data_IF_407873452367
#
_entry.id   IF_407873452367
#
_cell.length_a   1.000
_cell.length_b   1.000
_cell.length_c   1.000
_cell.angle_alpha   90.00
_cell.angle_beta   90.00
_cell.angle_gamma   90.00
#
_symmetry.space_group_name_H-M   'P 1'
#
loop_
_entity.id
_entity.type
_entity.pdbx_description
1 polymer ?
#
# COMPACT_ATOMS: atom_id res chain seq x y z
N UNK A 1 25.49 41.25 -41.53
CA UNK A 1 24.78 41.85 -40.38
C UNK A 1 23.67 41.00 -40.10
N UNK A 2 22.72 40.62 -40.98
CA UNK A 2 21.92 39.21 -40.23
C UNK A 2 22.40 38.11 -39.51
N UNK A 3 23.55 37.92 -40.01
CA UNK A 3 24.10 36.62 -39.30
C UNK A 3 24.47 36.60 -37.97
N UNK A 4 25.15 37.77 -37.83
CA UNK A 4 25.48 38.26 -36.50
C UNK A 4 24.26 38.16 -35.71
N UNK A 5 22.89 38.75 -35.79
CA UNK A 5 21.87 39.35 -35.49
C UNK A 5 21.29 37.96 -34.69
N UNK A 6 21.34 36.67 -35.65
CA UNK A 6 20.82 35.79 -35.94
C UNK A 6 21.77 34.64 -34.68
N UNK A 7 23.11 35.21 -34.77
CA UNK A 7 23.27 34.41 -33.74
C UNK A 7 23.70 35.17 -32.12
N UNK A 8 23.84 36.07 -31.94
CA UNK A 8 23.30 36.94 -30.63
C UNK A 8 21.89 36.58 -30.08
N UNK A 9 20.65 36.33 -31.02
CA UNK A 9 19.65 35.90 -30.47
C UNK A 9 19.30 34.48 -30.30
N UNK A 10 20.37 33.81 -30.60
CA UNK A 10 20.80 32.30 -30.38
C UNK A 10 21.42 32.07 -29.12
N UNK A 11 22.15 33.29 -28.81
CA UNK A 11 23.61 32.73 -27.83
C UNK A 11 22.27 33.33 -26.52
N UNK A 12 21.58 34.35 -26.42
CA UNK A 12 20.50 34.92 -25.88
C UNK A 12 19.41 33.79 -24.96
N UNK A 13 18.92 32.71 -25.98
CA UNK A 13 18.24 31.69 -25.82
C UNK A 13 18.21 30.98 -25.27
N UNK A 14 20.00 30.60 -25.52
CA UNK A 14 20.96 29.26 -24.51
C UNK A 14 20.84 30.23 -23.38
N UNK A 15 21.58 31.29 -23.23
CA UNK A 15 21.58 31.64 -21.52
C UNK A 15 20.29 31.81 -20.79
N UNK A 16 18.90 32.23 -21.60
CA UNK A 16 17.78 32.22 -20.96
C UNK A 16 17.22 30.65 -20.44
N UNK A 17 17.83 29.79 -21.37
CA UNK A 17 17.87 28.23 -21.41
C UNK A 17 18.39 27.87 -19.99
N UNK A 18 20.05 28.27 -19.63
CA UNK A 18 20.85 27.91 -18.74
C UNK A 18 20.43 28.39 -17.40
N UNK A 19 20.22 29.65 -17.69
CA UNK A 19 18.72 30.67 -16.15
C UNK A 19 17.74 29.96 -15.63
N UNK A 20 17.10 29.51 -16.54
CA UNK A 20 15.77 28.52 -15.99
C UNK A 20 16.54 27.30 -15.76
N UNK A 21 17.30 26.27 -16.11
CA UNK A 21 17.61 25.11 -15.98
C UNK A 21 18.03 25.44 -14.43
N UNK A 22 19.22 26.02 -14.23
CA UNK A 22 19.89 26.58 -13.15
C UNK A 22 18.36 26.71 -11.65
N UNK A 23 17.52 27.89 -11.78
CA UNK A 23 16.28 27.95 -11.23
C UNK A 23 15.86 26.41 -10.95
N UNK A 24 15.44 25.51 -11.73
CA UNK A 24 14.52 24.62 -11.26
C UNK A 24 15.77 23.62 -10.57
N UNK A 25 16.62 23.36 -11.00
CA UNK A 25 18.01 22.78 -10.24
C UNK A 25 17.69 23.72 -8.89
N UNK A 26 18.05 24.59 -8.70
CA UNK A 26 18.11 25.16 -7.45
C UNK A 26 16.46 25.17 -6.27
N UNK A 27 15.75 25.13 -7.22
CA UNK A 27 14.19 24.88 -6.85
C UNK A 27 14.06 23.57 -6.16
N UNK A 28 14.27 22.14 -6.79
CA UNK A 28 14.60 21.12 -6.83
C UNK A 28 15.18 20.67 -5.19
N UNK A 29 16.85 21.26 -5.45
CA UNK A 29 17.30 21.30 -4.12
C UNK A 29 17.13 21.58 -2.85
N UNK A 30 16.07 22.80 -2.67
CA UNK A 30 15.49 23.16 -1.73
C UNK A 30 14.50 22.08 -1.43
N UNK A 31 13.77 21.77 -2.90
CA UNK A 31 12.44 20.33 -2.12
C UNK A 31 12.86 19.33 -1.50
N UNK A 32 14.44 18.67 -2.06
CA UNK A 32 14.95 17.49 -1.56
C UNK A 32 15.40 17.42 0.02
N UNK A 33 16.05 18.75 0.11
CA UNK A 33 16.58 19.61 1.64
C UNK A 33 15.08 19.75 2.85
N UNK A 34 14.42 20.32 2.15
CA UNK A 34 12.88 20.72 3.19
C UNK A 34 12.58 18.85 3.32
N UNK A 35 12.19 17.69 2.18
CA UNK A 35 12.03 16.52 2.61
C UNK A 35 12.57 15.89 3.29
N UNK A 36 13.94 15.54 3.26
CA UNK A 36 14.69 15.12 4.29
C UNK A 36 15.13 15.40 5.86
N UNK A 37 14.77 17.23 5.91
CA UNK A 37 14.50 17.51 7.19
C UNK A 37 13.18 17.11 8.69
N UNK A 38 12.37 16.83 7.39
CA UNK A 38 11.07 16.00 7.59
C UNK A 38 10.88 14.80 7.95
N UNK A 39 11.36 14.47 7.10
CA UNK A 39 11.81 12.73 7.58
C UNK A 39 13.08 12.61 8.53
N UNK A 40 13.90 13.35 8.64
CA UNK A 40 14.92 12.96 10.40
C UNK A 40 14.18 13.45 11.43
N UNK A 41 12.79 14.28 11.23
CA UNK A 41 11.73 14.97 12.44
C UNK A 41 11.15 13.71 12.74
N UNK A 42 10.52 12.86 11.41
CA UNK A 42 9.76 11.86 12.27
C UNK A 42 10.62 10.78 12.40
N UNK A 43 11.80 10.60 12.10
CA UNK A 43 12.71 9.28 13.00
C UNK A 43 13.11 9.94 14.69
N UNK A 44 13.34 10.99 14.88
CA UNK A 44 13.42 11.90 15.60
C UNK A 44 12.05 11.99 16.69
N UNK A 45 10.84 11.91 16.24
CA UNK A 45 9.83 12.22 16.55
C UNK A 45 9.12 10.34 17.38
N UNK A 46 10.00 9.13 16.59
CA UNK A 46 9.54 7.75 16.66
C UNK A 46 10.04 7.63 18.28
N UNK A 47 10.96 8.18 19.14
CA UNK A 47 11.38 8.03 20.35
C UNK A 47 10.49 8.00 21.60
N UNK A 48 8.89 9.05 20.89
CA UNK A 48 7.85 9.16 22.39
C UNK A 48 6.75 7.91 22.32
N UNK A 49 6.48 7.85 23.21
CA UNK A 49 5.35 6.30 23.68
C UNK A 49 4.49 7.00 23.47
N UNK A 50 4.04 7.57 22.28
CA UNK A 50 2.28 8.30 21.78
C UNK A 50 2.16 7.17 20.82
N UNK A 51 0.91 6.90 20.35
CA UNK A 51 -0.03 6.35 18.86
C UNK A 51 0.84 7.51 17.65
N UNK A 52 0.83 8.44 18.08
CA UNK A 52 1.09 9.57 16.69
C UNK A 52 3.11 9.55 16.35
N UNK A 53 3.53 9.17 17.25
CA UNK A 53 4.86 8.68 17.74
C UNK A 53 5.32 7.11 16.67
N UNK A 54 4.76 6.47 17.05
CA UNK A 54 4.65 5.02 16.39
C UNK A 54 4.10 5.02 15.17
N UNK A 55 3.03 5.92 15.10
CA UNK A 55 2.85 5.91 13.59
C UNK A 55 3.89 6.91 12.47
N UNK A 56 4.24 8.26 13.04
CA UNK A 56 5.53 8.07 12.27
C UNK A 56 6.66 7.52 12.09
N UNK A 57 7.16 6.41 13.60
CA UNK A 57 7.92 4.98 13.29
C UNK A 57 7.22 4.48 12.03
N UNK A 58 6.19 3.97 11.75
CA UNK A 58 5.41 3.21 10.43
C UNK A 58 5.51 3.94 9.14
N UNK A 59 6.04 5.54 9.29
CA UNK A 59 5.89 5.72 7.99
C UNK A 59 7.29 6.01 7.63
N UNK A 60 8.35 6.08 8.54
CA UNK A 60 9.84 6.08 8.49
C UNK A 60 10.15 4.76 8.03
N UNK A 61 9.88 3.79 8.75
CA UNK A 61 9.99 2.52 7.60
C UNK A 61 9.39 1.89 6.98
N UNK A 62 7.96 2.82 6.27
CA UNK A 62 7.85 2.46 4.95
C UNK A 62 8.56 3.27 3.74
N UNK A 63 9.20 4.59 4.68
CA UNK A 63 9.79 5.37 3.78
C UNK A 63 11.44 4.39 3.00
N UNK A 64 11.76 3.77 3.56
CA UNK A 64 12.85 3.39 4.16
C UNK A 64 13.03 2.00 3.04
N UNK A 65 11.75 1.45 2.67
CA UNK A 65 11.14 0.40 1.88
C UNK A 65 11.42 -1.01 2.95
N UNK A 66 11.00 -0.64 3.93
CA UNK A 66 11.39 -2.23 5.59
C UNK A 66 9.59 -2.20 4.80
N UNK A 67 9.28 -2.92 4.51
CA UNK A 67 7.71 -3.50 4.05
C UNK A 67 7.46 -4.54 5.35
N UNK A 68 8.09 -5.17 6.01
CA UNK A 68 7.69 -6.20 7.22
C UNK A 68 7.74 -5.40 8.77
N UNK A 69 8.65 -4.44 8.85
CA UNK A 69 9.20 -3.39 10.28
C UNK A 69 7.60 -2.63 9.76
N UNK A 70 7.02 -2.37 8.79
CA UNK A 70 5.90 -1.07 8.46
C UNK A 70 4.66 -1.42 8.90
N UNK A 71 4.70 -2.81 7.71
CA UNK A 71 3.09 -3.66 8.49
C UNK A 71 3.24 -3.98 10.08
N UNK A 72 4.08 -4.23 10.37
CA UNK A 72 3.83 -4.76 11.53
C UNK A 72 3.22 -3.80 12.11
N UNK A 73 4.36 -2.20 12.35
CA UNK A 73 3.90 -1.53 12.91
C UNK A 73 2.22 -0.64 12.95
N UNK A 74 1.61 -0.62 11.53
CA UNK A 74 0.31 -0.10 10.90
C UNK A 74 -0.96 -1.32 11.64
N UNK A 75 -0.34 -2.92 11.64
CA UNK A 75 -1.41 -3.76 12.14
C UNK A 75 -1.21 -3.35 13.43
N UNK A 76 -0.42 -2.53 14.66
CA UNK A 76 -0.76 -2.96 15.68
C UNK A 76 -1.38 -1.81 15.97
N UNK A 77 -1.02 -0.53 15.51
CA UNK A 77 -1.76 0.75 15.37
C UNK A 77 -3.49 0.77 14.83
N UNK A 78 -3.41 -0.03 13.86
CA UNK A 78 -4.92 -0.44 13.59
C UNK A 78 -5.57 -1.10 14.75
N UNK A 79 -4.85 -1.20 15.59
CA UNK A 79 -6.22 -2.07 16.66
C UNK A 79 -6.11 -1.11 17.71
N UNK A 80 -5.46 0.02 17.82
CA UNK A 80 -5.23 0.73 19.28
C UNK A 80 -5.67 2.11 18.54
N UNK A 81 -5.61 2.60 17.43
CA UNK A 81 -5.97 3.98 17.31
C UNK A 81 -7.61 3.78 16.29
N UNK A 82 -7.95 5.08 16.48
CA UNK A 82 -9.44 5.45 16.41
C UNK A 82 -9.62 6.50 15.51
N UNK A 83 -10.70 7.20 15.07
CA UNK A 83 -11.35 8.31 14.70
C UNK A 83 -9.94 8.87 13.32
N UNK A 84 -9.55 9.61 13.46
CA UNK A 84 -8.84 9.83 12.07
C UNK A 84 -7.19 9.15 12.13
N UNK A 85 -6.81 9.19 13.28
CA UNK A 85 -5.56 8.49 13.11
C UNK A 85 -5.98 6.83 12.75
N UNK A 86 -6.67 5.99 12.98
CA UNK A 86 -6.76 4.87 12.60
C UNK A 86 -7.42 4.96 11.00
N UNK A 87 -8.16 6.46 10.05
CA UNK A 87 -7.72 6.19 8.75
C UNK A 87 -6.81 6.39 8.43
N UNK A 88 -5.45 7.21 8.86
CA UNK A 88 -4.63 7.44 7.94
C UNK A 88 -3.71 6.29 8.35
N UNK A 89 -4.07 5.16 9.30
CA UNK A 89 -3.14 4.05 9.47
C UNK A 89 -3.57 2.89 8.26
N UNK A 90 -4.97 3.08 7.55
CA UNK A 90 -5.09 2.34 7.40
C UNK A 90 -5.16 2.49 6.04
N UNK A 91 -5.32 3.81 5.31
CA UNK A 91 -5.04 4.05 4.24
C UNK A 91 -3.54 3.92 4.15
N UNK A 92 -2.33 4.40 4.53
CA UNK A 92 -1.12 4.10 4.60
C UNK A 92 -0.94 2.26 4.59
N UNK A 93 -1.36 1.89 5.57
CA UNK A 93 -1.15 0.02 5.59
C UNK A 93 -1.81 -0.05 3.89
N UNK A 94 -2.82 0.53 3.53
CA UNK A 94 -2.92 -0.31 1.95
C UNK A 94 -2.03 0.44 1.05
N UNK A 95 -1.75 1.48 1.11
CA UNK A 95 -0.91 1.81 0.19
C UNK A 95 0.85 1.04 0.42
N UNK A 96 1.11 0.66 1.72
CA UNK A 96 2.56 -0.20 1.24
C UNK A 96 2.06 -1.20 0.65
N UNK A 97 0.77 -1.62 0.65
CA UNK A 97 0.42 -3.33 -0.03
C UNK A 97 0.75 -3.24 -1.26
N UNK A 98 -0.07 -2.07 -1.63
CA UNK A 98 -0.25 -1.98 -2.71
C UNK A 98 1.23 -1.30 -3.77
N UNK A 99 2.32 -0.79 -2.97
CA UNK A 99 3.43 -0.29 -3.62
C UNK A 99 4.21 -1.92 -3.57
N UNK A 100 4.18 -2.82 -2.75
CA UNK A 100 4.64 -3.67 -2.15
C UNK A 100 4.41 -4.67 -3.71
N UNK A 101 3.00 -4.74 -3.55
CA UNK A 101 2.58 -5.92 -5.14
C UNK A 101 2.92 -5.39 -6.43
N UNK A 102 3.27 -3.79 -6.73
CA UNK A 102 3.71 -3.43 -7.80
C UNK A 102 5.20 -3.33 -8.23
N UNK A 103 5.72 -3.85 -7.00
CA UNK A 103 7.35 -4.65 -7.32
C UNK A 103 7.35 -5.70 -7.74
N UNK A 104 6.38 -6.78 -8.22
CA UNK A 104 6.35 -7.73 -8.73
C UNK A 104 5.66 -7.75 -10.27
N UNK A 105 6.54 -8.28 -11.42
CA UNK A 105 5.47 -8.57 -12.47
C UNK A 105 5.08 -9.50 -12.69
N UNK A 106 4.12 -9.74 -14.30
CA UNK A 106 3.47 -10.86 -14.42
C UNK A 106 4.14 -12.47 -14.19
N UNK A 107 5.43 -12.67 -14.21
CA UNK A 107 6.06 -13.99 -13.84
C UNK A 107 6.19 -14.52 -12.43
N UNK A 108 5.41 -13.31 -11.80
CA UNK A 108 5.67 -13.18 -9.75
C UNK A 108 4.51 -12.95 -9.55
N UNK A 109 3.50 -12.89 -10.40
CA UNK A 109 1.84 -12.58 -10.06
C UNK A 109 1.44 -13.34 -8.70
N UNK A 110 1.78 -14.44 -8.10
CA UNK A 110 1.57 -15.33 -7.01
C UNK A 110 2.10 -14.07 -6.06
N UNK A 111 3.02 -13.88 -6.06
CA UNK A 111 3.59 -12.60 -4.96
C UNK A 111 2.88 -11.36 -4.79
N UNK A 112 2.33 -10.73 -5.94
CA UNK A 112 1.91 -9.51 -6.10
C UNK A 112 0.19 -9.64 -5.46
N UNK A 113 -0.66 -10.54 -6.60
CA UNK A 113 -2.00 -10.62 -5.92
C UNK A 113 -2.51 -10.52 -4.50
N UNK A 114 -2.11 -11.61 -3.55
CA UNK A 114 -1.72 -11.80 -2.31
C UNK A 114 -1.95 -10.39 -1.27
N UNK A 115 -0.83 -9.86 -2.20
CA UNK A 115 -0.85 -8.25 -1.66
C UNK A 115 -1.44 -6.81 -1.89
N UNK A 116 -2.01 -7.13 -3.20
CA UNK A 116 -2.79 -6.34 -3.55
C UNK A 116 -4.35 -6.68 -2.71
N UNK A 117 -4.67 -8.14 -2.51
CA UNK A 117 -5.74 -8.20 -1.40
C UNK A 117 -6.07 -7.67 -0.38
N UNK A 118 -4.99 -7.30 0.20
CA UNK A 118 -4.66 -6.75 1.90
C UNK A 118 -5.04 -5.69 1.33
N UNK A 119 -4.11 -4.74 0.41
CA UNK A 119 -4.20 -3.39 -0.37
C UNK A 119 -5.60 -3.38 -0.21
N UNK A 120 -6.40 -3.93 -0.97
CA UNK A 120 -8.16 -3.76 -0.94
C UNK A 120 -8.68 -3.83 0.38
N UNK A 121 -8.31 -4.64 1.18
CA UNK A 121 -8.97 -4.84 2.57
C UNK A 121 -8.91 -3.43 3.62
N UNK A 122 -7.66 -2.78 3.37
CA UNK A 122 -7.43 -1.95 4.27
C UNK A 122 -7.86 -0.60 3.43
N UNK A 123 -8.19 -0.11 2.50
CA UNK A 123 -9.15 0.69 1.60
C UNK A 123 -10.30 0.27 2.01
N UNK A 124 -11.26 -0.69 1.82
CA UNK A 124 -12.46 -0.72 2.28
C UNK A 124 -12.51 -0.74 4.01
N UNK A 125 -11.99 -1.28 4.50
CA UNK A 125 -12.14 -0.79 6.06
C UNK A 125 -12.33 0.77 6.20
N UNK A 126 -11.17 1.18 5.60
CA UNK A 126 -11.05 2.30 5.81
C UNK A 126 -13.06 3.40 5.20
N UNK A 127 -12.75 2.93 3.84
CA UNK A 127 -14.22 3.34 3.46
C UNK A 127 -15.48 3.29 4.26
N UNK A 128 -15.38 1.86 4.72
CA UNK A 128 -16.44 1.56 5.67
C UNK A 128 -16.44 2.91 6.87
N UNK A 129 -15.89 3.08 7.16
CA UNK A 129 -15.33 4.20 8.46
C UNK A 129 -15.48 5.56 8.22
N UNK A 130 -14.60 5.85 6.47
CA UNK A 130 -15.26 7.10 5.98
C UNK A 130 -15.61 6.78 4.29
N UNK A 131 -17.01 6.42 4.08
CA UNK A 131 -17.22 6.66 3.15
C UNK A 131 -16.77 8.19 1.74
N UNK A 132 -16.68 8.89 2.24
CA UNK A 132 -16.22 10.26 1.54
C UNK A 132 -14.64 10.29 1.29
N UNK A 133 -13.68 9.10 1.62
CA UNK A 133 -12.18 9.51 1.49
C UNK A 133 -12.09 9.13 0.27
N UNK A 134 -11.42 10.23 -0.79
CA UNK A 134 -11.45 10.08 -2.34
C UNK A 134 -10.22 9.50 -2.56
N UNK A 135 -9.20 9.68 -2.04
CA UNK A 135 -7.81 8.86 -2.18
C UNK A 135 -7.79 7.62 -1.98
N UNK A 136 -8.69 6.58 -1.42
CA UNK A 136 -8.97 5.70 -0.90
C UNK A 136 -9.84 5.34 -1.91
N UNK A 137 -10.79 5.40 -2.56
CA UNK A 137 -11.54 4.94 -3.64
C UNK A 137 -10.95 4.97 -4.50
N UNK A 138 -9.79 5.95 -5.19
CA UNK A 138 -9.30 6.10 -6.12
C UNK A 138 -8.05 5.06 -6.14
N UNK A 139 -7.39 4.75 -4.90
CA UNK A 139 -6.57 3.50 -4.80
C UNK A 139 -6.76 2.25 -4.58
N UNK A 140 -8.63 2.02 -4.48
CA UNK A 140 -8.50 0.87 -4.45
C UNK A 140 -8.96 0.39 -5.71
N UNK A 141 -9.52 1.57 -6.63
CA UNK A 141 -9.84 0.90 -8.29
C UNK A 141 -8.53 0.20 -8.69
N UNK A 142 -7.17 0.90 -8.40
CA UNK A 142 -6.14 0.65 -8.83
C UNK A 142 -5.71 -0.60 -8.40
N UNK A 143 -5.76 -1.18 -6.94
CA UNK A 143 -5.66 -2.55 -6.75
C UNK A 143 -6.58 -3.92 -7.25
N UNK A 144 -8.26 -3.32 -7.37
CA UNK A 144 -8.80 -3.34 -8.35
C UNK A 144 -8.63 -3.68 -9.66
N UNK A 145 -8.18 -3.30 -10.28
CA UNK A 145 -7.01 -3.21 -11.89
C UNK A 145 -6.36 -4.49 -11.69
N UNK A 146 -5.16 -4.20 -10.33
CA UNK A 146 -4.52 -5.13 -10.64
C UNK A 146 -4.82 -6.46 -10.17
N UNK A 147 -5.77 -6.71 -8.94
CA UNK A 147 -6.44 -7.62 -9.17
C UNK A 147 -7.91 -7.65 -9.43
N UNK A 148 -8.05 -7.95 -10.09
CA UNK A 148 -10.00 -8.39 -9.95
C UNK A 148 -10.63 -9.36 -9.31
N UNK A 149 -11.78 -8.28 -8.84
CA UNK A 149 -12.67 -9.67 -8.14
C UNK A 149 -12.90 -10.38 -8.97
N UNK A 150 -13.02 -11.86 -8.67
CA UNK A 150 -13.84 -12.70 -9.26
C UNK A 150 -15.03 -12.87 -8.72
N UNK A 151 -15.97 -13.17 -9.81
CA UNK A 151 -17.29 -12.81 -9.77
C UNK A 151 -17.25 -14.41 -9.70
N UNK A 152 -17.64 -15.08 -8.21
CA UNK A 152 -18.25 -16.23 -8.11
C UNK A 152 -19.54 -16.66 -9.24
N UNK A 153 -19.50 -16.95 -10.21
CA UNK A 153 -20.72 -17.80 -10.87
C UNK A 153 -20.70 -18.86 -10.17
N UNK A 154 -21.94 -18.34 -9.45
CA UNK A 154 -22.63 -19.52 -8.77
C UNK A 154 -23.02 -20.74 -9.88
N UNK A 155 -22.34 -21.22 -9.96
CA UNK A 155 -22.58 -22.56 -10.71
C UNK A 155 -22.87 -23.20 -9.54
N UNK A 156 -24.38 -23.59 -9.81
CA UNK A 156 -25.40 -23.89 -8.84
C UNK A 156 -24.60 -25.58 -9.06
N UNK A 157 -24.23 -25.58 -8.15
CA UNK A 157 -23.44 -27.04 -7.74
C UNK A 157 -25.06 -28.21 -8.33
N UNK A 158 -24.35 -29.20 -8.96
CA UNK A 158 -25.27 -30.10 -9.44
C UNK A 158 -26.11 -30.99 -8.29
N UNK A 159 -27.16 -30.87 -8.31
CA UNK A 159 -27.92 -31.46 -6.78
C UNK A 159 -27.24 -32.74 -6.27
N UNK A 160 -26.62 -32.40 -5.00
CA UNK A 160 -26.05 -33.79 -4.63
C UNK A 160 -26.85 -34.78 -4.29
N UNK A 161 -26.42 -36.22 -5.12
CA UNK A 161 -26.61 -37.47 -5.45
C UNK A 161 -27.51 -37.48 -4.02
N UNK A 162 -28.67 -37.72 -3.91
CA UNK A 162 -29.88 -38.03 -3.08
C UNK A 162 -29.79 -39.25 -2.35
N UNK A 163 -28.99 -40.18 -2.72
CA UNK A 163 -28.52 -41.70 -2.14
C UNK A 163 -26.51 -41.65 -2.22
N UNK A 164 -26.19 -41.03 -1.29
CA UNK A 164 -24.93 -40.78 -0.22
C UNK A 164 -25.57 -41.64 0.60
N UNK A 165 -25.81 -43.31 0.52
CA UNK A 165 -25.97 -44.13 1.58
C UNK A 165 -25.05 -43.60 2.49
N UNK A 166 -25.96 -43.21 3.60
CA UNK A 166 -24.91 -42.66 4.99
C UNK A 166 -23.94 -44.05 5.26
N UNK A 167 -22.47 -43.84 4.94
CA UNK A 167 -21.84 -44.54 5.75
C UNK A 167 -21.86 -44.68 7.54
N UNK A 168 -22.85 -46.02 7.84
CA UNK A 168 -23.33 -46.38 9.11
C UNK A 168 -21.59 -46.87 9.73
N UNK A 169 -20.84 -45.53 10.43
CA UNK A 169 -19.98 -45.97 11.02
C UNK A 169 -20.44 -46.45 12.62
N UNK A 170 -20.61 -48.03 12.43
CA UNK A 170 -20.62 -48.74 13.28
C UNK A 170 -19.56 -48.84 14.12
N UNK A 171 -19.44 -47.92 15.07
CA UNK A 171 -18.29 -47.96 16.13
C UNK A 171 -18.15 -48.71 16.99
N UNK A 172 -17.49 -50.36 17.13
CA UNK A 172 -17.64 -51.16 17.95
C UNK A 172 -16.89 -50.88 18.81
N UNK A 173 -17.35 -50.49 20.05
CA UNK A 173 -16.34 -50.14 20.96
C UNK A 173 -15.58 -51.48 21.45
N UNK A 174 -14.40 -51.07 21.23
CA UNK A 174 -13.13 -52.11 21.73
C UNK A 174 -12.88 -52.25 22.78
N UNK A 175 -13.55 -52.64 24.35
CA UNK A 175 -12.79 -52.65 25.53
C UNK A 175 -12.14 -53.90 25.68
N UNK A 176 -10.18 -53.08 25.58
CA UNK A 176 -9.32 -53.78 25.90
C UNK A 176 -9.50 -54.38 27.41
N UNK A 177 -10.12 -55.38 27.74
CA UNK A 177 -9.95 -55.75 29.28
C UNK A 177 -8.86 -56.36 29.77
N UNK A 178 -8.00 -55.40 30.72
CA UNK A 178 -6.74 -56.12 31.74
C UNK A 178 -5.94 -57.04 31.34
N UNK A 179 -4.69 -56.57 31.97
CA UNK A 179 -4.84 -57.60 33.37
C UNK A 179 -5.01 -57.25 34.73
#
# INVERSE_FOLDING_TARGET
MKLRQLGSALASLCMIGLLFAAYEAYRLSQAREFNRQIVSAIDAAATQNSPEAEFARALSLSGHDDYEGAVRAYKTLSRTSEGTLLQSVLYNLGNLHLREALKYGPDEIGRSLPLAELAKTSYRELLHLNPGHWNAKYNLERALRLAPEREDVLVEAPPLPQNSERAVTTMKAFTLGLP
#
